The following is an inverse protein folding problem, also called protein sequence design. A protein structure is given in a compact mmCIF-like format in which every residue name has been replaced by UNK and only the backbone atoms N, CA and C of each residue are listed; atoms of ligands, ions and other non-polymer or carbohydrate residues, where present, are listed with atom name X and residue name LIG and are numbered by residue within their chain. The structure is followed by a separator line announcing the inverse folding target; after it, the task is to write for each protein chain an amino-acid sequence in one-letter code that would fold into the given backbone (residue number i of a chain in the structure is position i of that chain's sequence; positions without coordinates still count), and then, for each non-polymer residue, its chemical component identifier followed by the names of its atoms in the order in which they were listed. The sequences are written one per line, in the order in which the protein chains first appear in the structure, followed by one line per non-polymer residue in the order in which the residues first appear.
data_IF_902920453726
#
_entry.id   IF_902920453726
#
_cell.length_a   1.000
_cell.length_b   1.000
_cell.length_c   1.000
_cell.angle_alpha   90.00
_cell.angle_beta   90.00
_cell.angle_gamma   90.00
#
_symmetry.space_group_name_H-M   'P 1'
#
loop_
_entity.id
_entity.type
_entity.pdbx_description
1 polymer ?
#
# COMPACT_ATOMS: atom_id res chain seq x y z
N UNK A 1 24.92 -6.30 11.79
CA UNK A 1 24.65 -5.15 12.35
C UNK A 1 24.34 -3.86 11.44
N UNK A 2 24.04 -2.89 11.72
CA UNK A 2 23.54 -2.06 11.13
C UNK A 2 24.83 -1.12 10.48
N UNK A 3 24.90 -0.64 9.35
CA UNK A 3 25.82 0.23 8.84
C UNK A 3 25.44 2.08 9.68
N UNK A 4 26.70 2.62 10.00
CA UNK A 4 26.49 3.15 10.71
C UNK A 4 25.44 5.17 10.23
N UNK A 5 25.49 4.96 8.65
CA UNK A 5 24.33 5.76 8.17
C UNK A 5 22.99 5.50 8.35
N UNK A 6 22.73 3.85 9.05
CA UNK A 6 21.49 3.92 9.15
C UNK A 6 21.17 3.64 10.53
N UNK A 7 21.78 3.87 11.69
CA UNK A 7 21.45 3.60 12.86
C UNK A 7 19.96 4.92 13.24
N UNK A 8 20.49 6.18 12.77
CA UNK A 8 19.53 7.25 13.09
C UNK A 8 18.07 7.15 12.51
N UNK A 9 17.90 6.48 11.64
CA UNK A 9 16.86 5.76 10.47
C UNK A 9 16.11 4.62 11.59
N UNK A 10 16.50 3.68 11.25
CA UNK A 10 16.34 2.21 11.78
C UNK A 10 16.54 2.08 13.67
N UNK A 11 17.17 2.26 14.23
CA UNK A 11 17.18 2.30 15.26
C UNK A 11 16.28 3.08 16.28
N UNK A 12 15.02 2.81 16.38
CA UNK A 12 14.11 3.51 16.76
C UNK A 12 12.40 2.92 17.31
N UNK A 13 11.77 3.52 18.14
CA UNK A 13 10.90 2.53 18.54
C UNK A 13 9.71 2.46 17.34
N UNK A 14 8.91 1.48 17.07
CA UNK A 14 8.56 1.25 15.78
C UNK A 14 8.47 0.80 14.90
N UNK A 15 10.79 0.44 14.79
CA UNK A 15 10.74 -0.04 13.44
C UNK A 15 10.64 -1.86 13.35
N UNK A 16 10.16 -2.33 12.54
CA UNK A 16 9.76 -3.81 12.28
C UNK A 16 10.95 -4.29 11.06
N UNK A 17 11.20 -5.32 11.99
CA UNK A 17 12.12 -6.69 11.57
C UNK A 17 11.43 -7.62 10.79
N UNK A 18 11.31 -8.05 9.58
CA UNK A 18 10.66 -9.32 8.98
C UNK A 18 11.61 -9.76 8.18
N UNK A 19 11.87 -11.31 8.60
CA UNK A 19 12.47 -12.25 7.41
C UNK A 19 11.50 -12.21 6.58
N UNK A 20 12.35 -12.42 5.23
CA UNK A 20 11.72 -12.43 4.02
C UNK A 20 11.81 -14.02 3.44
N UNK A 21 10.87 -14.57 3.17
CA UNK A 21 10.67 -16.23 2.67
C UNK A 21 9.99 -16.25 0.87
N UNK A 22 10.45 -17.07 0.23
CA UNK A 22 10.22 -17.35 -0.88
C UNK A 22 8.66 -17.80 -1.04
N UNK A 23 7.79 -17.33 -1.96
CA UNK A 23 6.19 -17.72 -2.10
C UNK A 23 5.49 -17.81 -3.16
N UNK A 24 5.14 -19.52 -3.29
CA UNK A 24 5.07 -19.79 -4.80
C UNK A 24 3.39 -20.33 -4.81
N UNK A 25 2.88 -19.75 -5.52
CA UNK A 25 1.36 -19.89 -5.45
C UNK A 25 0.54 -20.21 -7.18
N UNK A 26 0.00 -20.58 -7.10
CA UNK A 26 -1.13 -20.58 -8.24
C UNK A 26 -1.42 -19.28 -8.72
N UNK A 27 -1.40 -18.40 -8.15
CA UNK A 27 -1.46 -16.52 -8.35
C UNK A 27 0.05 -16.16 -9.06
N UNK A 28 1.16 -16.64 -8.39
CA UNK A 28 2.25 -15.88 -9.35
C UNK A 28 3.31 -16.68 -7.86
N UNK A 29 4.68 -15.99 -8.86
CA UNK A 29 5.89 -16.38 -7.90
C UNK A 29 6.33 -14.82 -7.34
N UNK A 30 6.88 -14.62 -5.69
CA UNK A 30 7.38 -14.03 -5.47
C UNK A 30 8.81 -14.19 -4.80
N UNK A 31 9.61 -13.34 -4.44
CA UNK A 31 10.89 -13.63 -3.26
C UNK A 31 11.98 -14.67 -3.93
N UNK A 32 11.72 -15.11 -5.06
CA UNK A 32 12.32 -16.51 -5.45
C UNK A 32 13.43 -16.49 -5.25
N UNK A 33 14.28 -15.44 -5.04
CA UNK A 33 15.79 -15.02 -4.73
C UNK A 33 16.46 -15.36 -3.52
N UNK A 34 15.52 -15.44 -2.60
CA UNK A 34 15.73 -15.84 -1.24
C UNK A 34 15.87 -17.18 -1.23
N UNK A 35 15.55 -17.85 -2.04
CA UNK A 35 15.70 -19.66 -1.81
C UNK A 35 17.17 -19.58 -2.03
N UNK A 36 18.03 -18.90 -2.53
CA UNK A 36 19.04 -19.20 -2.27
C UNK A 36 20.30 -17.93 -0.72
N UNK A 37 19.50 -17.00 -1.01
CA UNK A 37 20.07 -15.99 -0.24
C UNK A 37 18.59 -15.28 0.44
N UNK A 38 18.32 -15.90 1.93
CA UNK A 38 17.39 -14.83 2.51
C UNK A 38 17.85 -13.78 3.23
N UNK A 39 16.76 -12.56 3.27
CA UNK A 39 17.39 -11.29 3.71
C UNK A 39 16.18 -10.92 4.78
N UNK A 40 16.38 -9.91 5.57
CA UNK A 40 15.66 -9.11 6.05
C UNK A 40 14.94 -8.07 5.76
N UNK A 41 14.15 -7.45 5.90
CA UNK A 41 13.36 -6.59 5.36
C UNK A 41 13.01 -5.33 6.85
N UNK A 42 12.89 -4.37 6.29
CA UNK A 42 13.00 -3.34 7.45
C UNK A 42 12.30 -2.34 7.04
N UNK A 43 11.36 -1.42 7.75
CA UNK A 43 10.20 -0.70 8.43
C UNK A 43 10.62 0.00 9.50
N UNK A 44 10.77 1.38 8.87
CA UNK A 44 11.32 2.73 9.97
C UNK A 44 10.53 3.26 10.60
N UNK A 45 10.80 3.01 12.10
CA UNK A 45 9.53 3.49 13.11
C UNK A 45 10.09 4.95 13.43
N UNK A 46 8.98 5.80 13.51
CA UNK A 46 9.29 7.16 14.37
C UNK A 46 9.45 7.55 16.00
N UNK A 47 9.23 6.36 16.56
CA UNK A 47 9.64 6.33 18.34
C UNK A 47 10.96 6.98 18.68
N UNK A 48 11.28 6.33 19.89
CA UNK A 48 12.36 7.19 20.51
C UNK A 48 13.44 6.07 20.67
N UNK A 49 14.95 6.22 20.15
CA UNK A 49 16.10 5.64 19.68
C UNK A 49 15.59 3.86 20.73
N UNK A 50 15.54 2.76 20.11
CA UNK A 50 15.49 1.64 20.53
C UNK A 50 16.50 0.48 19.69
N UNK A 51 16.89 -0.20 20.21
CA UNK A 51 18.10 -1.22 19.94
C UNK A 51 17.36 -2.34 20.37
N UNK A 52 17.04 -2.58 21.05
CA UNK A 52 16.16 -4.53 21.27
C UNK A 52 14.93 -4.11 20.66
N UNK A 53 14.99 -5.29 19.32
CA UNK A 53 13.68 -5.47 18.29
C UNK A 53 13.32 -6.81 18.53
N UNK A 54 11.88 -7.24 18.09
CA UNK A 54 11.35 -8.64 18.07
C UNK A 54 11.69 -8.50 16.32
N UNK A 55 11.88 -9.68 15.95
CA UNK A 55 11.95 -10.33 14.71
C UNK A 55 10.20 -11.11 14.72
N UNK A 56 9.35 -10.69 13.43
CA UNK A 56 8.42 -10.45 12.96
C UNK A 56 8.65 -12.08 12.43
N UNK A 57 7.62 -12.93 11.87
CA UNK A 57 7.80 -13.87 11.91
C UNK A 57 6.88 -14.49 10.35
N UNK A 58 5.91 -13.18 10.34
CA UNK A 58 5.27 -13.14 9.30
C UNK A 58 6.15 -11.69 7.99
N UNK A 59 6.87 -12.63 7.43
CA UNK A 59 7.13 -11.54 5.83
C UNK A 59 5.70 -10.65 6.14
N UNK A 60 6.00 -9.33 5.51
CA UNK A 60 5.04 -8.58 5.37
C UNK A 60 3.90 -9.15 4.40
N UNK A 61 4.23 -10.07 3.84
CA UNK A 61 3.50 -10.58 3.15
C UNK A 61 2.38 -11.65 3.55
N UNK A 62 2.65 -11.83 4.61
CA UNK A 62 1.80 -12.79 5.04
C UNK A 62 0.36 -12.34 5.86
N UNK A 63 -0.74 -12.47 4.58
CA UNK A 63 -2.12 -12.46 4.77
C UNK A 63 -2.88 -11.11 5.50
N UNK A 64 -1.91 -10.55 6.67
CA UNK A 64 -2.94 -9.93 7.14
C UNK A 64 -2.19 -8.53 7.11
N UNK A 65 -0.88 -8.48 6.60
CA UNK A 65 0.01 -7.21 6.32
C UNK A 65 -0.38 -7.02 4.51
N UNK A 66 -0.73 -7.19 3.99
CA UNK A 66 -1.40 -7.10 2.84
C UNK A 66 -1.94 -5.57 2.66
N UNK A 67 -2.37 -5.31 3.96
CA UNK A 67 -2.81 -4.29 4.48
C UNK A 67 -1.95 -3.06 4.71
N UNK A 68 -0.97 -3.48 5.15
CA UNK A 68 -0.01 -2.57 5.28
C UNK A 68 1.40 -2.39 4.05
N UNK A 69 1.57 -3.21 3.09
CA UNK A 69 2.44 -3.57 2.18
C UNK A 69 1.98 -2.53 1.19
N UNK A 70 0.64 -2.29 0.77
CA UNK A 70 0.38 -1.07 -0.73
C UNK A 70 0.13 0.08 0.42
N UNK A 71 0.42 0.22 1.93
CA UNK A 71 0.84 1.66 2.89
C UNK A 71 2.15 2.25 2.04
N UNK A 72 2.55 1.77 1.26
CA UNK A 72 4.37 2.41 0.84
C UNK A 72 4.54 1.87 -0.38
N UNK A 73 4.01 1.98 -1.20
CA UNK A 73 4.34 2.64 -2.79
C UNK A 73 4.99 3.56 -2.23
N UNK A 74 6.58 4.11 -2.36
CA UNK A 74 7.35 5.45 -1.52
C UNK A 74 7.41 6.11 -2.66
N UNK A 75 6.56 6.37 -3.61
CA UNK A 75 6.26 7.61 -4.98
C UNK A 75 5.45 8.20 -4.42
N UNK A 76 4.43 7.74 -3.18
CA UNK A 76 2.83 8.22 -2.78
C UNK A 76 2.89 8.61 -1.20
N UNK A 77 4.28 8.08 -0.26
CA UNK A 77 4.73 8.29 1.07
C UNK A 77 4.12 9.31 1.65
N UNK A 78 4.63 10.71 0.80
CA UNK A 78 4.39 11.99 1.06
C UNK A 78 3.14 13.01 0.39
N UNK A 79 2.51 11.86 0.00
CA UNK A 79 1.33 12.41 -0.64
C UNK A 79 -0.22 12.54 0.02
N UNK A 80 -0.91 13.01 -0.14
CA UNK A 80 -2.43 13.81 -0.13
C UNK A 80 -3.06 12.24 0.28
N UNK A 81 -3.41 11.80 1.52
CA UNK A 81 -4.39 10.38 2.10
C UNK A 81 -5.82 11.18 2.07
N UNK A 82 -6.27 10.55 1.44
CA UNK A 82 -8.00 10.55 1.31
C UNK A 82 -8.76 8.99 1.67
N UNK A 83 -10.03 9.62 2.14
CA UNK A 83 -11.43 8.06 2.22
C UNK A 83 -12.52 8.50 1.04
N UNK A 84 -13.11 7.74 0.19
CA UNK A 84 -13.94 7.72 -0.24
C UNK A 84 -14.63 6.83 -0.03
N UNK A 85 -16.15 6.79 -0.06
CA UNK A 85 -17.18 6.07 0.37
C UNK A 85 -17.89 5.80 -0.80
N UNK A 86 -18.20 3.95 -0.44
CA UNK A 86 -18.55 3.66 -1.84
C UNK A 86 -19.82 2.06 -1.40
N UNK A 87 -20.91 2.09 -2.07
CA UNK A 87 -21.62 0.98 -1.79
C UNK A 87 -20.87 -0.19 -1.80
N UNK A 88 -20.41 -0.57 -2.66
CA UNK A 88 -19.08 -1.83 -2.67
C UNK A 88 -18.14 -2.00 -3.08
N UNK A 89 -17.03 -2.27 -2.76
CA UNK A 89 -15.60 -2.49 -2.98
C UNK A 89 -15.28 -2.71 -4.59
N UNK A 90 -16.63 -3.64 -4.90
CA UNK A 90 -16.22 -4.26 -6.76
C UNK A 90 -15.14 -5.15 -7.10
N UNK A 91 -14.32 -4.51 -7.56
CA UNK A 91 -13.30 -5.05 -8.37
C UNK A 91 -11.36 -4.65 -7.87
N UNK A 92 -12.22 -3.60 -7.04
CA UNK A 92 -10.80 -2.67 -6.26
C UNK A 92 -10.20 -3.70 -5.48
N UNK A 93 -8.74 -3.72 -5.59
CA UNK A 93 -7.69 -4.03 -4.74
C UNK A 93 -6.58 -2.99 -4.71
N UNK A 94 -6.27 -3.27 -2.68
CA UNK A 94 -5.34 -2.43 -2.65
C UNK A 94 -4.62 -2.74 -3.63
N UNK A 95 -3.55 -1.10 -4.23
CA UNK A 95 -2.84 -0.68 -5.23
C UNK A 95 -3.14 -0.71 -6.55
N UNK A 96 -4.54 -0.63 -6.50
CA UNK A 96 -5.65 -0.12 -7.79
C UNK A 96 -5.09 1.20 -8.13
N UNK A 97 -4.57 1.63 -9.12
CA UNK A 97 -4.22 2.65 -9.31
C UNK A 97 -5.38 4.12 -9.80
N UNK A 98 -5.25 5.36 -8.92
CA UNK A 98 -6.01 6.19 -9.04
C UNK A 98 -5.40 7.08 -10.52
N UNK A 99 -6.32 7.84 -10.98
CA UNK A 99 -5.67 8.24 -12.49
C UNK A 99 -6.91 9.81 -12.63
N UNK A 100 -6.21 10.29 -13.40
CA UNK A 100 -6.44 11.84 -13.77
C UNK A 100 -6.41 11.83 -15.19
N UNK A 101 -7.49 12.24 -15.85
CA UNK A 101 -7.52 11.98 -17.52
C UNK A 101 -6.38 10.95 -17.91
N UNK A 102 -6.61 9.68 -17.66
CA UNK A 102 -5.56 8.46 -17.81
C UNK A 102 -4.41 8.76 -17.74
N UNK A 103 -4.02 9.57 -16.32
CA UNK A 103 -2.78 9.38 -16.08
C UNK A 103 -2.45 8.82 -14.53
N UNK A 104 -1.39 8.35 -14.15
CA UNK A 104 -1.57 7.62 -12.75
C UNK A 104 -1.12 8.72 -11.82
N UNK A 105 -2.37 8.88 -11.17
CA UNK A 105 -2.05 10.29 -9.84
C UNK A 105 -1.77 9.73 -8.21
N UNK A 106 -2.16 8.48 -8.15
CA UNK A 106 -2.42 7.59 -6.91
C UNK A 106 -2.83 6.17 -6.94
N UNK A 107 -2.64 5.85 -5.83
CA UNK A 107 -2.95 4.62 -5.86
C UNK A 107 -4.06 4.08 -4.27
N UNK A 108 -5.18 3.01 -4.34
CA UNK A 108 -5.81 2.24 -3.18
C UNK A 108 -4.87 2.34 -2.30
N UNK A 109 -4.64 2.79 -1.06
CA UNK A 109 -3.73 1.91 0.34
C UNK A 109 -4.21 1.06 0.66
N UNK A 110 -5.49 0.92 1.11
CA UNK A 110 -6.18 0.67 1.61
C UNK A 110 -8.07 0.41 1.45
N UNK A 111 -8.76 -0.17 2.12
CA UNK A 111 -10.08 -0.60 2.76
C UNK A 111 -10.65 -1.32 3.54
N UNK A 112 -11.93 -0.47 4.32
CA UNK A 112 -12.05 -0.79 5.84
C UNK A 112 -13.63 -1.12 5.38
N UNK A 113 -14.75 -2.16 6.22
CA UNK A 113 -15.88 -1.73 6.36
C UNK A 113 -16.34 -0.31 6.89
N UNK A 114 -17.44 -0.01 6.32
CA UNK A 114 -18.16 1.41 7.43
C UNK A 114 -18.41 0.46 8.83
N UNK A 115 -18.71 1.43 10.10
CA UNK A 115 -18.73 1.14 11.43
C UNK A 115 -20.59 0.32 11.23
N UNK A 116 -20.95 0.50 10.47
CA UNK A 116 -22.55 0.12 10.22
C UNK A 116 -22.50 -1.39 9.02
N UNK A 117 -21.30 -1.63 8.66
CA UNK A 117 -21.26 -2.34 7.80
C UNK A 117 -22.42 -2.13 6.20
N UNK A 118 -22.84 -0.92 5.86
CA UNK A 118 -23.48 -0.52 4.64
C UNK A 118 -22.74 0.03 3.62
N UNK A 119 -21.61 0.52 3.59
CA UNK A 119 -20.57 0.94 2.98
C UNK A 119 -19.34 0.72 3.35
N UNK A 120 -18.18 0.51 2.04
CA UNK A 120 -16.85 0.67 2.11
C UNK A 120 -15.66 1.50 1.55
N UNK A 121 -14.95 1.57 2.82
CA UNK A 121 -14.21 3.05 2.98
C UNK A 121 -13.00 2.96 2.16
N UNK A 122 -12.76 3.75 1.27
CA UNK A 122 -11.40 3.07 0.43
C UNK A 122 -10.53 4.47 0.58
N UNK A 123 -9.73 4.14 1.49
CA UNK A 123 -8.18 5.19 1.09
C UNK A 123 -7.39 4.92 0.26
N UNK A 124 -6.94 6.08 0.35
CA UNK A 124 -6.60 6.39 -1.46
C UNK A 124 -5.07 7.51 -0.89
N UNK A 125 -3.68 7.19 -1.75
CA UNK A 125 -3.29 7.91 -1.38
C UNK A 125 -2.55 8.93 -2.91
N UNK A 126 -2.58 10.16 -2.94
CA UNK A 126 -2.68 10.73 -4.38
C UNK A 126 -0.73 11.45 -4.33
N UNK A 127 -0.16 11.35 -5.00
CA UNK A 127 1.31 11.85 -5.08
C UNK A 127 1.24 13.36 -4.82
N UNK A 128 1.87 13.93 -3.95
CA UNK A 128 2.64 15.11 -3.84
C UNK A 128 2.13 16.38 -4.69
N UNK A 129 2.89 16.24 -5.86
CA UNK A 129 2.87 16.78 -7.33
C UNK A 129 1.34 16.50 -7.61
N UNK A 130 0.82 15.90 -7.23
CA UNK A 130 -0.93 15.85 -7.90
C UNK A 130 -1.74 16.40 -7.19
N UNK A 131 -1.13 16.71 -5.63
CA UNK A 131 -2.88 17.08 -4.74
C UNK A 131 -3.70 18.46 -4.86
N UNK A 132 -2.91 19.24 -5.71
CA UNK A 132 -3.44 20.46 -6.12
C UNK A 132 -5.21 19.93 -7.21
N UNK A 133 -4.98 18.90 -7.75
CA UNK A 133 -5.68 18.26 -8.32
C UNK A 133 -7.15 17.58 -7.44
N UNK A 134 -6.78 17.48 -6.46
CA UNK A 134 -7.64 17.20 -5.71
C UNK A 134 -8.46 18.39 -5.37
N UNK A 135 -10.04 18.76 -5.17
CA UNK A 135 -10.63 19.63 -4.48
C UNK A 135 -12.48 19.15 -3.63
N UNK A 136 -12.43 19.94 -2.73
CA UNK A 136 -13.80 19.50 -2.28
C UNK A 136 -15.06 19.23 -3.17
N UNK A 137 -14.68 19.37 -4.64
CA UNK A 137 -16.11 19.24 -5.16
C UNK A 137 -15.62 18.43 -5.81
N UNK A 138 -14.49 17.30 -5.76
CA UNK A 138 -13.89 16.71 -6.94
C UNK A 138 -15.06 15.19 -6.61
N UNK A 139 -15.00 14.58 -7.64
CA UNK A 139 -15.97 13.52 -8.10
C UNK A 139 -15.20 12.20 -8.46
N UNK A 140 -15.31 11.33 -7.32
CA UNK A 140 -14.55 9.83 -7.76
C UNK A 140 -15.61 9.16 -8.29
N UNK A 141 -15.31 8.48 -9.70
CA UNK A 141 -16.31 7.24 -10.09
C UNK A 141 -15.36 6.05 -11.16
N UNK A 142 -16.00 4.79 -10.59
CA UNK A 142 -15.13 3.50 -10.81
C UNK A 142 -15.19 3.74 -12.64
N UNK A 143 -14.13 3.86 -13.24
CA UNK A 143 -14.18 3.89 -14.69
C UNK A 143 -13.83 2.14 -15.27
N UNK A 144 -15.28 2.19 -15.87
CA UNK A 144 -15.82 0.73 -16.52
C UNK A 144 -15.22 0.85 -17.88
N UNK A 145 -13.70 -0.14 -18.09
CA UNK A 145 -13.52 -0.55 -19.35
C UNK A 145 -14.46 -1.50 -19.75
N UNK A 146 -15.22 -1.55 -20.75
CA UNK A 146 -15.01 -2.67 -21.35
C UNK A 146 -15.00 -3.35 -22.19
N UNK A 147 -14.02 -4.52 -21.82
CA UNK A 147 -13.29 -5.26 -22.67
C UNK A 147 -13.11 -6.55 -22.25
N UNK A 148 -13.83 -7.21 -23.09
CA UNK A 148 -13.56 -8.82 -22.73
C UNK A 148 -12.55 -9.46 -22.25
N UNK A 149 -12.15 -9.99 -21.52
CA UNK A 149 -11.21 -10.72 -20.89
C UNK A 149 -10.35 -9.70 -20.51
N UNK A 150 -10.03 -10.39 -18.98
CA UNK A 150 -8.97 -9.49 -18.14
C UNK A 150 -9.56 -7.40 -17.90
N UNK A 151 -10.34 -7.99 -16.49
CA UNK A 151 -10.61 -6.35 -15.92
C UNK A 151 -9.90 -6.11 -14.83
N UNK A 152 -9.42 -4.88 -15.05
CA UNK A 152 -8.66 -3.54 -14.72
C UNK A 152 -9.17 -2.23 -14.78
N UNK A 153 -9.89 -2.01 -13.43
CA UNK A 153 -10.63 -1.04 -12.90
C UNK A 153 -9.92 0.34 -12.60
N UNK A 154 -9.75 1.53 -13.13
CA UNK A 154 -9.58 2.37 -13.03
C UNK A 154 -10.11 3.82 -12.45
N UNK A 155 -9.77 5.00 -11.73
CA UNK A 155 -10.66 5.70 -11.22
C UNK A 155 -9.87 7.01 -12.13
N UNK A 156 -10.85 7.99 -12.31
CA UNK A 156 -10.61 9.31 -12.98
C UNK A 156 -11.10 10.31 -11.66
N UNK A 157 -10.35 11.31 -11.77
CA UNK A 157 -10.88 12.20 -11.00
C UNK A 157 -11.66 13.87 -12.10
N UNK A 158 -12.51 14.13 -11.69
CA UNK A 158 -13.13 15.35 -12.58
C UNK A 158 -12.98 16.51 -11.79
#
# INVERSE_FOLDING_TARGET
MLYPEYVQTFARGGTRFSVVTPQISAAGVEHLDTILQPYINVEPGRGNPRRDFELQEATITDSRDLITRTITDSRYLDGLSIIVEAPEAGSLGIGTPVLFRGLEVGTVTGMTLGTLSDRVMIAMRISKRYQHLVRNNSVFWLARRQTTDKRVTVWTLV
#
